data_IF_995646883027
#
_entry.id   IF_995646883027
#
_cell.length_a   1.000
_cell.length_b   1.000
_cell.length_c   1.000
_cell.angle_alpha   90.00
_cell.angle_beta   90.00
_cell.angle_gamma   90.00
#
_symmetry.space_group_name_H-M   'P 1'
#
loop_
_entity.id
_entity.type
_entity.pdbx_description
1 polymer ?
#
# COMPACT_ATOMS: atom_id res chain seq x y z
N UNK A 1 -4.68 1.94 14.70
CA UNK A 1 -4.03 3.15 14.89
C UNK A 1 -2.73 3.45 14.00
N UNK A 2 -1.93 4.24 13.90
CA UNK A 2 -0.75 4.43 12.73
C UNK A 2 0.65 3.82 14.06
N UNK A 3 0.27 3.69 15.46
CA UNK A 3 1.46 3.54 16.16
C UNK A 3 1.41 2.13 16.52
N UNK A 4 0.13 1.41 16.40
CA UNK A 4 0.03 0.23 16.16
C UNK A 4 0.56 -1.15 14.82
N UNK A 5 0.11 -0.35 14.08
CA UNK A 5 0.78 -0.64 13.23
C UNK A 5 1.99 -0.63 12.77
N UNK A 6 3.07 0.11 13.34
CA UNK A 6 4.17 0.73 13.29
C UNK A 6 5.25 -0.69 13.85
N UNK A 7 4.38 -0.31 15.24
CA UNK A 7 4.97 -1.08 15.95
C UNK A 7 5.08 -2.80 15.71
N UNK A 8 3.76 -3.70 15.15
CA UNK A 8 3.69 -4.84 14.18
C UNK A 8 4.92 -4.72 12.93
N UNK A 9 4.96 -3.83 12.51
CA UNK A 9 5.89 -3.96 11.24
C UNK A 9 7.50 -4.50 12.20
N UNK A 10 7.39 -3.69 13.04
CA UNK A 10 8.91 -3.34 13.46
C UNK A 10 8.92 -5.20 14.01
N UNK A 11 8.39 -5.32 15.00
CA UNK A 11 8.30 -6.55 15.58
C UNK A 11 8.73 -7.97 14.31
N UNK A 12 7.66 -7.76 12.94
CA UNK A 12 7.89 -8.65 12.02
C UNK A 12 9.59 -8.70 11.72
N UNK A 13 10.15 -7.40 11.90
CA UNK A 13 10.86 -6.92 11.21
C UNK A 13 12.07 -7.72 11.85
N UNK A 14 12.06 -7.91 13.32
CA UNK A 14 12.97 -8.15 14.42
C UNK A 14 12.98 -9.38 14.42
N UNK A 15 11.89 -10.42 14.40
CA UNK A 15 11.45 -11.79 14.24
C UNK A 15 12.34 -12.33 12.57
N UNK A 16 12.12 -11.83 11.74
CA UNK A 16 12.77 -12.13 10.23
C UNK A 16 14.26 -11.86 10.20
N UNK A 17 14.77 -10.48 10.99
CA UNK A 17 16.00 -10.64 11.11
C UNK A 17 16.66 -11.83 11.77
N UNK A 18 15.97 -11.68 13.31
CA UNK A 18 16.50 -13.00 14.25
C UNK A 18 16.64 -14.37 13.45
N UNK A 19 15.65 -14.72 13.36
CA UNK A 19 15.35 -15.84 12.44
C UNK A 19 16.84 -16.32 11.12
N UNK A 20 16.72 -15.04 10.33
CA UNK A 20 18.03 -15.26 9.48
C UNK A 20 19.44 -14.96 10.20
N UNK A 21 19.56 -14.42 11.20
CA UNK A 21 21.04 -14.37 12.04
C UNK A 21 20.66 -15.45 12.45
N UNK A 22 20.10 -16.73 12.99
CA UNK A 22 20.20 -17.99 13.82
C UNK A 22 20.39 -19.07 12.95
N UNK A 23 19.59 -18.72 11.50
CA UNK A 23 19.82 -19.82 10.48
C UNK A 23 21.00 -19.80 9.69
N UNK A 24 21.98 -18.37 9.77
CA UNK A 24 22.87 -18.28 8.91
C UNK A 24 24.22 -19.12 8.18
N UNK A 25 24.35 -20.25 9.51
CA UNK A 25 25.51 -21.47 8.71
C UNK A 25 24.29 -22.20 8.42
N UNK A 26 23.39 -22.13 7.92
CA UNK A 26 22.52 -23.43 7.64
C UNK A 26 22.38 -23.09 6.27
N UNK A 27 23.00 -24.30 5.03
CA UNK A 27 22.66 -24.81 4.02
C UNK A 27 21.47 -25.17 3.92
N UNK A 28 20.82 -25.11 2.44
CA UNK A 28 19.46 -25.86 2.45
C UNK A 28 19.72 -25.62 0.76
N UNK A 29 19.01 -27.01 0.20
CA UNK A 29 18.51 -27.40 -1.00
C UNK A 29 17.54 -26.47 -1.27
N UNK A 30 17.45 -25.93 -2.38
CA UNK A 30 16.08 -25.17 -2.90
C UNK A 30 15.55 -25.80 -4.57
N UNK A 31 14.82 -25.91 -4.62
CA UNK A 31 14.34 -26.42 -6.19
C UNK A 31 13.58 -25.25 -6.39
N UNK A 32 14.31 -24.19 -7.68
CA UNK A 32 13.52 -23.62 -8.38
C UNK A 32 13.03 -24.00 -10.18
N UNK A 33 12.10 -23.42 -10.41
CA UNK A 33 11.52 -24.27 -11.47
C UNK A 33 11.99 -25.40 -12.21
N UNK A 34 12.15 -26.11 -11.98
CA UNK A 34 12.68 -27.68 -11.81
C UNK A 34 14.27 -27.48 -11.91
N UNK A 35 15.06 -26.97 -11.19
CA UNK A 35 16.38 -26.81 -12.02
C UNK A 35 16.71 -27.06 -9.50
N UNK A 36 17.00 -27.91 -9.41
CA UNK A 36 18.01 -27.58 -8.03
C UNK A 36 19.35 -27.15 -7.72
N UNK A 37 19.36 -26.34 -6.65
CA UNK A 37 20.78 -26.01 -5.90
C UNK A 37 20.74 -26.46 -4.82
N UNK A 38 21.88 -26.59 -4.48
CA UNK A 38 22.36 -27.65 -3.58
C UNK A 38 23.77 -26.61 -2.61
N UNK A 39 23.00 -27.25 -1.05
CA UNK A 39 24.19 -26.13 -0.59
C UNK A 39 23.82 -24.53 -0.24
N UNK A 40 22.89 -24.14 -0.67
CA UNK A 40 22.36 -22.51 -0.79
C UNK A 40 22.58 -22.04 0.57
N UNK A 41 23.23 -21.11 1.03
CA UNK A 41 22.90 -20.31 2.22
C UNK A 41 21.54 -20.17 2.87
N UNK A 42 21.27 -20.40 3.51
CA UNK A 42 19.93 -20.12 4.06
C UNK A 42 19.96 -18.61 4.30
N UNK A 43 20.82 -17.54 4.45
CA UNK A 43 20.83 -16.19 4.56
C UNK A 43 20.34 -15.68 2.87
N UNK A 44 20.64 -16.29 1.88
CA UNK A 44 20.65 -15.91 0.19
C UNK A 44 18.88 -15.93 0.00
N UNK A 45 19.06 -17.27 0.27
CA UNK A 45 16.98 -17.44 0.73
C UNK A 45 16.23 -16.79 0.84
N UNK A 46 16.23 -16.56 2.24
CA UNK A 46 15.49 -15.39 3.02
C UNK A 46 16.03 -13.95 2.53
N UNK A 47 16.92 -13.73 2.38
CA UNK A 47 17.10 -12.32 1.37
C UNK A 47 16.25 -11.59 0.36
N UNK A 48 16.27 -12.88 -1.02
CA UNK A 48 16.08 -12.89 -2.04
C UNK A 48 14.31 -12.90 -1.46
N UNK A 49 13.86 -14.26 -0.66
CA UNK A 49 12.42 -13.95 -0.97
C UNK A 49 11.92 -13.06 0.41
N UNK A 50 12.57 -12.18 0.88
CA UNK A 50 11.92 -10.94 1.36
C UNK A 50 12.42 -9.32 0.31
N UNK A 51 13.55 -9.79 -0.56
CA UNK A 51 13.64 -8.57 -1.32
C UNK A 51 12.33 -8.86 -2.76
N UNK A 52 11.86 -10.06 -2.81
CA UNK A 52 10.65 -10.37 -3.89
C UNK A 52 9.34 -9.65 -3.11
N UNK A 53 9.16 -10.65 -2.06
CA UNK A 53 8.36 -9.68 -1.28
C UNK A 53 8.00 -8.40 -0.92
N UNK A 54 8.87 -8.04 -0.89
CA UNK A 54 9.19 -6.29 -1.04
C UNK A 54 8.65 -5.46 -2.28
N UNK A 55 9.22 -6.35 -3.26
CA UNK A 55 8.84 -5.29 -4.46
C UNK A 55 7.68 -5.70 -5.24
N UNK A 56 6.71 -6.68 -4.77
CA UNK A 56 4.97 -7.13 -4.81
C UNK A 56 4.36 -6.52 -3.83
N UNK A 57 4.91 -6.15 -2.94
CA UNK A 57 4.32 -5.32 -1.89
C UNK A 57 4.55 -3.86 -2.40
N UNK A 58 5.18 -3.29 -2.68
CA UNK A 58 5.34 -1.77 -3.44
C UNK A 58 4.61 -1.56 -4.79
N UNK A 59 4.66 -2.45 -5.57
CA UNK A 59 3.69 -2.59 -6.75
C UNK A 59 2.05 -2.51 -6.73
N UNK A 60 1.87 -3.46 -5.40
CA UNK A 60 0.64 -3.35 -4.86
C UNK A 60 -0.10 -2.33 -4.36
N UNK A 61 1.05 -1.62 -3.82
CA UNK A 61 0.90 -0.31 -3.21
C UNK A 61 1.27 1.13 -3.49
N UNK A 62 1.57 0.84 -5.10
CA UNK A 62 1.74 1.73 -5.83
C UNK A 62 0.65 1.56 -7.09
N UNK A 63 -0.54 0.63 -6.94
CA UNK A 63 -1.71 0.48 -7.72
C UNK A 63 -2.47 0.98 -6.82
N UNK A 64 -2.80 0.67 -5.84
CA UNK A 64 -3.46 1.12 -4.49
C UNK A 64 -3.56 2.45 -4.50
N UNK A 65 -2.59 3.52 -4.32
CA UNK A 65 -2.56 4.76 -4.25
C UNK A 65 -2.81 5.35 -5.51
N UNK A 66 -2.48 4.63 -6.86
CA UNK A 66 -3.03 5.60 -7.93
C UNK A 66 -4.78 5.89 -8.05
N UNK A 67 -5.09 4.72 -7.10
CA UNK A 67 -6.79 4.52 -7.41
C UNK A 67 -7.28 5.51 -6.22
N UNK A 68 -6.60 5.76 -5.39
CA UNK A 68 -7.71 6.77 -4.39
C UNK A 68 -7.01 7.79 -4.72
N UNK A 69 -5.80 8.11 -5.40
CA UNK A 69 -5.71 9.37 -5.91
C UNK A 69 -6.96 9.85 -6.42
N UNK A 70 -7.07 9.18 -7.49
CA UNK A 70 -8.31 9.12 -8.80
C UNK A 70 -9.21 9.27 -8.43
N UNK A 71 -10.02 8.46 -6.79
CA UNK A 71 -11.02 8.81 -6.58
C UNK A 71 -10.90 9.94 -5.70
N UNK A 72 -10.19 10.51 -5.31
CA UNK A 72 -10.16 11.27 -4.57
C UNK A 72 -10.13 12.61 -4.86
N UNK A 73 -9.98 13.02 -6.52
CA UNK A 73 -9.61 13.98 -7.39
C UNK A 73 -11.30 13.84 -7.90
N UNK A 74 -11.66 12.70 -8.03
CA UNK A 74 -13.39 12.84 -8.38
C UNK A 74 -14.22 13.11 -7.65
N UNK A 75 -13.87 13.03 -6.04
CA UNK A 75 -14.71 13.60 -5.30
C UNK A 75 -14.80 15.02 -4.79
N UNK A 76 -13.96 15.09 -5.28
CA UNK A 76 -13.24 16.84 -5.02
C UNK A 76 -13.86 17.62 -6.16
N UNK A 77 -13.95 17.01 -7.34
CA UNK A 77 -14.88 17.30 -8.67
C UNK A 77 -16.43 17.49 -7.94
N UNK A 78 -16.86 15.97 -7.89
CA UNK A 78 -18.14 16.28 -7.80
C UNK A 78 -19.07 17.19 -6.41
N UNK A 79 -17.83 16.95 -5.40
CA UNK A 79 -17.88 18.01 -4.43
C UNK A 79 -18.18 19.53 -4.61
N UNK A 80 -17.46 20.12 -5.53
CA UNK A 80 -17.09 21.34 -6.13
C UNK A 80 -18.68 21.65 -6.85
N UNK A 81 -19.17 20.51 -7.71
CA UNK A 81 -20.08 20.90 -8.98
C UNK A 81 -21.27 21.15 -8.25
N UNK A 82 -21.55 19.86 -6.93
CA UNK A 82 -22.68 20.02 -6.02
C UNK A 82 -22.62 21.54 -5.07
N UNK A 83 -21.72 21.71 -4.84
CA UNK A 83 -21.86 22.81 -4.00
C UNK A 83 -22.46 24.35 -4.68
N UNK A 84 -21.74 24.03 -5.93
CA UNK A 84 -21.85 25.55 -7.25
C UNK A 84 -23.31 24.91 -7.63
N UNK A 85 -24.25 23.96 -7.87
CA UNK A 85 -25.56 23.80 -7.83
C UNK A 85 -26.04 24.53 -6.91
N UNK A 86 -25.83 23.82 -5.55
CA UNK A 86 -26.60 24.23 -4.40
C UNK A 86 -26.66 25.72 -4.31
N UNK A 87 -25.50 27.09 -4.71
CA UNK A 87 -25.35 27.80 -4.86
C UNK A 87 -26.54 28.90 -5.57
N UNK A 88 -26.25 27.98 -6.91
CA UNK A 88 -27.45 28.74 -8.34
C UNK A 88 -29.04 28.57 -7.65
N UNK A 89 -29.28 27.35 -7.16
CA UNK A 89 -30.50 27.32 -6.72
C UNK A 89 -30.92 28.16 -5.58
N UNK A 90 -29.38 28.25 -4.59
CA UNK A 90 -29.75 29.73 -3.56
C UNK A 90 -30.30 31.06 -4.70
N UNK A 91 -29.51 31.05 -5.01
CA UNK A 91 -29.06 32.29 -6.10
C UNK A 91 -30.56 32.77 -6.84
N UNK A 92 -31.12 31.89 -7.33
CA UNK A 92 -32.57 32.03 -8.32
C UNK A 92 -33.79 32.11 -7.16
N UNK A 93 -33.42 31.26 -6.18
CA UNK A 93 -34.87 31.53 -5.26
C UNK A 93 -34.70 32.62 -4.65
N UNK A 94 -33.57 33.44 -4.30
CA UNK A 94 -33.66 34.49 -3.84
C UNK A 94 -34.31 36.37 -4.60
N UNK A 95 -33.51 35.62 -5.69
CA UNK A 95 -34.29 36.48 -7.14
C UNK A 95 -35.53 36.39 -7.37
N UNK A 96 -36.16 35.00 -7.53
CA UNK A 96 -37.39 35.40 -7.14
C UNK A 96 -38.50 36.30 -5.81
N UNK A 97 -37.89 36.49 -4.91
CA UNK A 97 -38.31 37.01 -3.68
C UNK A 97 -38.27 38.51 -3.53
N UNK A 98 -36.95 38.89 -4.10
CA UNK A 98 -36.55 40.04 -4.43
C UNK A 98 -37.77 41.00 -5.79
N UNK A 99 -38.04 40.22 -6.66
CA UNK A 99 -38.61 40.45 -7.33
C UNK A 99 -40.07 40.42 -7.49
N UNK A 100 -40.39 40.60 -6.05
CA UNK A 100 -42.35 40.47 -5.76
C UNK A 100 -42.65 41.41 -5.10
#
# INVERSE_FOLDING_TARGET
MWVLRVLILMLIIIIIIGFSIYNSSQKVTVNLFGHQYQEVPMIFVSYWAFVVGMLVSFILGITYYLKIHGELSQQKKETKRLVDELKALRNMALEDVEGR
#
